data_IF_455438870576
#
_entry.id   IF_455438870576
#
_cell.length_a   1.000
_cell.length_b   1.000
_cell.length_c   1.000
_cell.angle_alpha   90.00
_cell.angle_beta   90.00
_cell.angle_gamma   90.00
#
_symmetry.space_group_name_H-M   'P 1'
#
loop_
_entity.id
_entity.type
_entity.pdbx_description
1 polymer ?
#
# COMPACT_ATOMS: atom_id res chain seq x y z
N UNK A 1 45.52 -12.58 -25.35
CA UNK A 1 44.62 -10.79 -25.84
C UNK A 1 43.30 -11.21 -25.80
N UNK A 2 43.09 -12.07 -27.03
CA UNK A 2 41.25 -11.77 -27.28
C UNK A 2 40.78 -12.60 -26.19
N UNK A 3 41.27 -13.93 -25.53
CA UNK A 3 40.60 -14.21 -24.47
C UNK A 3 39.46 -13.88 -22.55
N UNK A 4 40.92 -13.30 -22.68
CA UNK A 4 41.11 -11.99 -21.16
C UNK A 4 39.96 -10.83 -21.80
N UNK A 5 39.31 -10.60 -23.08
CA UNK A 5 38.54 -9.27 -23.37
C UNK A 5 36.98 -10.34 -23.23
N UNK A 6 36.86 -11.22 -23.77
CA UNK A 6 35.68 -11.98 -23.61
C UNK A 6 35.13 -12.64 -22.03
N UNK A 7 36.47 -13.05 -21.09
CA UNK A 7 36.22 -12.82 -19.57
C UNK A 7 35.63 -11.88 -19.34
N UNK A 8 36.15 -10.68 -19.20
CA UNK A 8 36.03 -9.72 -19.00
C UNK A 8 34.83 -9.10 -19.09
N UNK A 9 34.67 -9.18 -20.55
CA UNK A 9 32.84 -9.06 -21.00
C UNK A 9 32.00 -9.84 -20.55
N UNK A 10 32.21 -10.95 -20.48
CA UNK A 10 31.19 -12.05 -19.49
C UNK A 10 31.09 -11.44 -17.58
N UNK A 11 32.08 -11.30 -17.38
CA UNK A 11 32.16 -10.84 -15.66
C UNK A 11 31.89 -9.23 -15.54
N UNK A 12 31.92 -8.88 -16.24
CA UNK A 12 31.10 -6.95 -16.38
C UNK A 12 29.84 -7.21 -16.83
N UNK A 13 29.05 -7.88 -17.68
CA UNK A 13 27.54 -8.39 -17.73
C UNK A 13 26.96 -9.46 -16.81
N UNK A 14 27.79 -9.92 -16.37
CA UNK A 14 27.10 -10.64 -14.73
C UNK A 14 27.47 -9.55 -13.62
N UNK A 15 28.02 -8.83 -13.44
CA UNK A 15 28.37 -7.45 -12.87
C UNK A 15 26.91 -6.89 -12.49
N UNK A 16 26.52 -6.48 -13.64
CA UNK A 16 25.66 -5.15 -14.35
C UNK A 16 23.94 -6.29 -13.78
N UNK A 17 24.09 -7.63 -14.43
CA UNK A 17 23.11 -8.69 -13.99
C UNK A 17 22.56 -8.55 -12.26
N UNK A 18 23.90 -8.82 -11.86
CA UNK A 18 23.80 -8.53 -9.95
C UNK A 18 23.49 -7.64 -9.59
N UNK A 19 23.72 -6.39 -10.44
CA UNK A 19 23.25 -4.93 -9.29
C UNK A 19 22.14 -4.91 -9.96
N UNK A 20 21.55 -5.30 -11.17
CA UNK A 20 19.88 -5.32 -11.84
C UNK A 20 19.15 -6.07 -10.98
N UNK A 21 19.63 -7.37 -10.18
CA UNK A 21 19.09 -8.34 -9.01
C UNK A 21 18.69 -7.76 -7.51
N UNK A 22 19.81 -6.72 -7.76
CA UNK A 22 20.20 -6.18 -6.29
C UNK A 22 19.37 -4.94 -6.31
N UNK A 23 18.65 -4.31 -7.11
CA UNK A 23 17.40 -3.18 -7.03
C UNK A 23 16.27 -3.75 -6.84
N UNK A 24 16.26 -3.75 -4.90
CA UNK A 24 14.91 -3.76 -4.50
C UNK A 24 13.99 -2.80 -4.53
N UNK A 25 12.75 -2.81 -5.34
CA UNK A 25 12.03 -1.26 -5.77
C UNK A 25 12.32 -0.98 -4.34
N UNK A 26 12.56 0.66 -3.81
CA UNK A 26 12.20 0.93 -2.41
C UNK A 26 10.64 0.99 -2.30
N UNK A 27 9.86 0.46 -1.91
CA UNK A 27 8.78 0.05 -1.56
C UNK A 27 8.17 1.50 -1.07
N UNK A 28 7.74 2.34 -1.31
CA UNK A 28 7.40 3.76 -0.69
C UNK A 28 6.78 3.06 0.43
N UNK A 29 6.94 3.17 1.39
CA UNK A 29 6.61 3.03 2.75
C UNK A 29 4.81 3.54 3.20
N UNK A 30 3.98 3.26 2.33
CA UNK A 30 2.52 3.75 2.24
C UNK A 30 2.03 3.53 3.55
N UNK A 31 1.73 4.70 4.61
CA UNK A 31 0.52 4.47 5.88
C UNK A 31 -0.92 5.27 5.89
N UNK A 32 -1.13 5.01 6.57
CA UNK A 32 -2.42 5.91 7.21
C UNK A 32 -2.95 5.69 8.48
N UNK A 33 -3.72 6.60 8.91
CA UNK A 33 -3.92 6.55 10.27
C UNK A 33 -5.52 7.26 10.29
N UNK A 34 -6.52 6.20 10.80
CA UNK A 34 -7.57 6.97 11.32
C UNK A 34 -7.64 7.94 12.19
N UNK A 35 -7.45 9.28 11.96
CA UNK A 35 -7.66 10.44 13.04
C UNK A 35 -8.63 10.34 13.97
N UNK A 36 -10.11 10.63 13.04
CA UNK A 36 -11.19 10.60 14.01
C UNK A 36 -12.23 9.58 13.21
N UNK A 37 -13.27 9.33 13.93
CA UNK A 37 -14.40 8.32 13.87
C UNK A 37 -15.71 8.86 14.43
N UNK A 38 -16.52 9.18 13.88
CA UNK A 38 -17.58 9.64 14.61
C UNK A 38 -18.92 8.79 13.64
N UNK A 39 -19.51 8.24 14.53
CA UNK A 39 -21.04 7.46 14.32
C UNK A 39 -21.88 7.83 15.01
N UNK A 40 -23.23 8.34 14.12
CA UNK A 40 -24.46 8.62 14.59
C UNK A 40 -25.16 7.76 14.25
N UNK A 41 -26.06 7.04 15.55
CA UNK A 41 -26.67 5.78 14.86
C UNK A 41 -28.64 6.23 15.49
N UNK A 42 -29.15 6.19 14.60
CA UNK A 42 -30.62 5.97 14.93
C UNK A 42 -31.28 5.30 14.46
N UNK A 43 -32.51 4.82 16.06
CA UNK A 43 -32.99 3.94 15.38
C UNK A 43 -34.62 4.49 15.45
N UNK A 44 -35.22 4.31 14.21
CA UNK A 44 -36.49 4.30 13.78
C UNK A 44 -37.64 3.50 14.52
N UNK A 45 -39.17 4.38 13.92
CA UNK A 45 -39.96 3.71 15.12
C UNK A 45 -40.54 2.65 14.34
N UNK A 46 -40.08 1.89 13.58
CA UNK A 46 -40.46 0.29 12.50
C UNK A 46 -39.37 -0.35 12.77
N UNK A 47 -38.63 -0.13 13.60
CA UNK A 47 -37.40 -0.22 14.02
C UNK A 47 -35.81 -0.93 12.91
N UNK A 48 -35.81 0.14 11.92
CA UNK A 48 -35.07 0.20 10.88
C UNK A 48 -33.65 1.10 11.77
N UNK A 49 -32.69 0.62 11.31
CA UNK A 49 -31.26 1.65 11.73
C UNK A 49 -30.40 2.56 11.01
N UNK A 50 -30.96 3.99 11.17
CA UNK A 50 -29.60 4.29 10.09
C UNK A 50 -28.55 4.94 10.70
N UNK A 51 -27.37 4.67 10.19
CA UNK A 51 -26.36 4.63 10.57
C UNK A 51 -25.47 5.94 9.37
N UNK A 52 -24.83 6.49 10.30
CA UNK A 52 -23.60 7.91 9.21
C UNK A 52 -22.37 8.04 10.03
N UNK A 53 -21.37 7.36 9.26
CA UNK A 53 -20.18 7.01 9.99
C UNK A 53 -19.54 8.50 9.12
N UNK A 54 -18.98 9.13 9.85
CA UNK A 54 -17.80 10.40 9.43
C UNK A 54 -16.76 9.69 9.94
N UNK A 55 -15.63 9.49 8.69
CA UNK A 55 -14.26 8.88 9.15
C UNK A 55 -13.51 10.30 8.59
N UNK A 56 -12.23 10.40 9.17
CA UNK A 56 -11.21 11.54 9.04
C UNK A 56 -9.82 10.23 8.69
N UNK A 57 -9.23 10.64 7.72
CA UNK A 57 -8.31 9.32 7.38
C UNK A 57 -7.09 10.50 7.12
N UNK A 58 -5.51 10.53 7.28
CA UNK A 58 -4.46 10.74 7.19
C UNK A 58 -4.21 9.54 6.11
N UNK A 59 -3.43 9.99 5.03
CA UNK A 59 -2.23 9.32 4.35
C UNK A 59 -1.21 9.71 3.86
N UNK A 60 -0.27 8.52 4.16
CA UNK A 60 1.34 9.05 3.82
C UNK A 60 1.97 8.23 2.21
N UNK A 61 1.54 8.85 1.49
CA UNK A 61 1.35 7.96 0.10
C UNK A 61 0.56 8.39 -0.53
N UNK A 62 0.42 7.62 -1.80
CA UNK A 62 -0.75 7.54 -2.91
C UNK A 62 -1.78 6.22 -2.55
N UNK A 63 -3.41 6.24 -2.16
CA UNK A 63 -4.34 5.66 -1.79
C UNK A 63 -5.41 6.14 -2.91
N UNK A 64 -6.06 5.27 -3.25
CA UNK A 64 -7.23 5.76 -3.93
C UNK A 64 -8.70 5.38 -3.05
N UNK A 65 -8.64 5.49 -1.55
CA UNK A 65 -9.88 5.98 -0.69
C UNK A 65 -9.34 4.20 0.27
N UNK A 66 -10.61 4.69 1.41
CA UNK A 66 -10.40 3.58 1.85
C UNK A 66 -11.24 2.53 1.47
N UNK A 67 -10.82 0.89 2.27
CA UNK A 67 -11.57 -0.40 1.84
C UNK A 67 -12.29 -0.31 3.12
N UNK A 68 -13.68 -1.07 3.13
CA UNK A 68 -13.86 -1.40 4.56
C UNK A 68 -15.10 -2.39 4.40
N UNK A 69 -15.05 -3.40 5.47
CA UNK A 69 -16.20 -4.19 5.61
C UNK A 69 -16.88 -3.49 6.89
N UNK A 70 -18.57 -3.58 5.90
CA UNK A 70 -18.97 -2.62 7.16
C UNK A 70 -20.24 -3.80 8.01
N UNK A 71 -19.49 -4.01 8.97
CA UNK A 71 -20.43 -5.25 9.36
C UNK A 71 -21.41 -5.08 9.79
N UNK A 72 -22.17 -6.13 10.17
CA UNK A 72 -23.91 -5.51 10.30
C UNK A 72 -23.84 -6.04 11.89
N UNK A 73 -23.26 -6.44 12.24
CA UNK A 73 -23.20 -6.46 14.35
C UNK A 73 -22.46 -6.18 14.23
N UNK A 74 -22.41 -4.86 15.79
CA UNK A 74 -21.49 -3.68 16.47
C UNK A 74 -21.84 -4.18 17.71
#
# INVERSE_FOLDING_TARGET
MAAEAAVAARSSGLALLLVALAATPLAAQRSYSIERFDARIRVNRDASIDVTETITARFNGSYNGLFRTIPVEY
#
